data_IF_621047099151
#
_entry.id   IF_621047099151
#
_cell.length_a   1.000
_cell.length_b   1.000
_cell.length_c   1.000
_cell.angle_alpha   90.00
_cell.angle_beta   90.00
_cell.angle_gamma   90.00
#
_symmetry.space_group_name_H-M   'P 1'
#
loop_
_entity.id
_entity.type
_entity.pdbx_description
1 polymer ?
#
# COMPACT_ATOMS: atom_id res chain seq x y z
N UNK A 1 -15.84 -55.93 44.97
CA UNK A 1 -15.09 -56.76 44.44
C UNK A 1 -14.43 -56.31 43.31
N UNK A 2 -12.91 -56.00 44.10
CA UNK A 2 -11.90 -56.83 44.18
C UNK A 2 -11.26 -57.09 42.93
N UNK A 3 -10.10 -56.59 42.52
CA UNK A 3 -9.01 -56.96 42.43
C UNK A 3 -7.78 -56.25 42.08
N UNK A 4 -7.20 -55.61 42.30
CA UNK A 4 -5.70 -55.23 42.80
C UNK A 4 -4.72 -56.25 42.02
N UNK A 5 -3.63 -55.77 40.82
CA UNK A 5 -2.57 -56.95 41.16
C UNK A 5 -1.70 -55.38 40.34
N UNK A 6 -0.70 -55.05 41.45
CA UNK A 6 0.72 -54.64 41.07
C UNK A 6 1.63 -55.79 40.42
N UNK A 7 2.55 -54.94 39.33
CA UNK A 7 4.00 -55.43 39.75
C UNK A 7 4.99 -54.97 39.10
N UNK A 8 5.77 -54.01 39.39
CA UNK A 8 7.20 -54.41 39.82
C UNK A 8 8.08 -54.37 39.18
N UNK A 9 9.42 -53.57 38.90
CA UNK A 9 10.43 -53.51 38.55
C UNK A 9 11.31 -54.07 37.33
N UNK A 10 11.93 -53.15 36.41
CA UNK A 10 13.88 -53.69 36.04
C UNK A 10 14.03 -52.47 36.19
N UNK A 11 15.04 -51.61 37.24
CA UNK A 11 15.91 -50.86 36.27
C UNK A 11 17.37 -51.40 36.19
N UNK A 12 17.43 -50.86 34.93
CA UNK A 12 19.11 -51.14 34.41
C UNK A 12 19.56 -49.55 33.90
N UNK A 13 20.71 -49.29 34.84
CA UNK A 13 21.71 -49.00 34.88
C UNK A 13 22.91 -48.94 33.61
N UNK A 14 22.92 -48.28 32.60
CA UNK A 14 23.95 -48.99 31.51
C UNK A 14 24.89 -47.26 31.57
N UNK A 15 25.94 -47.06 31.91
CA UNK A 15 27.04 -46.02 31.85
C UNK A 15 27.04 -45.98 30.20
N UNK A 16 27.65 -44.87 30.17
CA UNK A 16 29.17 -44.29 29.15
C UNK A 16 28.76 -44.08 27.71
N UNK A 17 29.14 -43.30 27.34
CA UNK A 17 29.56 -42.81 26.02
C UNK A 17 29.03 -41.57 25.16
N UNK A 18 30.04 -41.01 25.80
CA UNK A 18 30.67 -39.45 25.01
C UNK A 18 30.88 -39.67 23.73
N UNK A 19 30.22 -38.66 22.88
CA UNK A 19 30.52 -38.26 21.18
C UNK A 19 29.82 -36.92 21.49
N UNK A 20 31.11 -36.23 21.13
CA UNK A 20 30.96 -34.96 20.98
C UNK A 20 30.78 -35.31 19.26
N UNK A 21 29.73 -34.70 18.93
CA UNK A 21 29.64 -34.18 17.56
C UNK A 21 29.31 -32.50 17.75
N UNK A 22 30.68 -32.10 17.32
CA UNK A 22 30.53 -30.88 16.74
C UNK A 22 30.01 -30.92 15.59
N UNK A 23 28.65 -30.13 15.49
CA UNK A 23 27.73 -29.64 14.77
C UNK A 23 28.42 -28.15 14.21
N UNK A 24 29.35 -28.48 12.93
CA UNK A 24 29.47 -27.68 11.69
C UNK A 24 28.03 -26.53 11.70
N UNK A 25 28.42 -25.24 12.43
CA UNK A 25 27.47 -24.34 11.92
C UNK A 25 27.47 -23.99 10.54
N UNK A 26 26.43 -24.57 9.60
CA UNK A 26 26.10 -24.00 8.47
C UNK A 26 26.06 -22.59 8.45
N UNK A 27 27.10 -21.72 8.11
CA UNK A 27 26.73 -20.18 8.05
C UNK A 27 25.67 -19.99 6.81
N UNK A 28 24.17 -20.27 7.04
CA UNK A 28 23.49 -20.05 5.82
C UNK A 28 23.58 -18.02 5.53
N UNK A 29 24.01 -17.92 4.45
CA UNK A 29 24.22 -16.73 3.73
C UNK A 29 22.67 -16.14 3.86
N UNK A 30 22.91 -15.20 5.14
CA UNK A 30 21.60 -14.06 4.67
C UNK A 30 21.95 -13.11 3.69
N UNK A 31 21.40 -13.82 2.26
CA UNK A 31 20.60 -12.47 1.34
C UNK A 31 20.80 -11.61 1.84
N UNK A 32 21.66 -10.90 1.57
CA UNK A 32 21.59 -9.09 1.66
C UNK A 32 20.91 -9.00 0.83
N UNK A 33 19.59 -9.10 0.41
CA UNK A 33 18.51 -8.18 -0.79
C UNK A 33 18.70 -6.80 0.00
N UNK A 34 19.29 -6.14 -1.10
CA UNK A 34 19.55 -4.77 -1.01
C UNK A 34 18.15 -4.04 -0.90
N UNK A 35 17.33 -3.88 0.49
CA UNK A 35 15.59 -2.74 0.46
C UNK A 35 16.69 -1.71 0.28
N UNK A 36 15.39 -1.42 -1.09
CA UNK A 36 15.52 -0.35 -1.38
C UNK A 36 14.82 0.65 -0.77
N UNK A 37 14.84 2.10 -0.27
CA UNK A 37 14.74 2.47 0.72
C UNK A 37 13.07 2.61 1.01
N UNK A 38 12.71 2.23 2.16
CA UNK A 38 11.48 1.36 2.12
C UNK A 38 10.59 3.01 1.82
N UNK A 39 9.97 2.58 0.58
CA UNK A 39 9.17 4.07 -0.05
C UNK A 39 8.01 4.53 1.11
N UNK A 40 8.04 5.32 1.10
CA UNK A 40 7.04 6.05 2.39
C UNK A 40 5.81 5.20 1.38
N UNK A 41 4.54 4.88 2.16
CA UNK A 41 3.35 4.94 1.84
C UNK A 41 2.67 5.59 1.13
N UNK A 42 2.92 7.01 1.11
CA UNK A 42 2.02 8.10 0.24
C UNK A 42 3.21 7.90 -0.91
N UNK A 43 4.14 7.78 -1.16
CA UNK A 43 5.00 8.08 -2.29
C UNK A 43 4.59 7.26 -2.87
N UNK A 44 4.52 5.93 -2.88
CA UNK A 44 3.17 5.16 -3.72
C UNK A 44 2.34 5.81 -4.66
N UNK A 45 1.61 6.82 -4.44
CA UNK A 45 0.78 7.68 -5.18
C UNK A 45 1.65 8.40 -6.06
N UNK A 46 3.16 8.59 -6.21
CA UNK A 46 3.67 9.13 -6.99
C UNK A 46 3.66 8.98 -8.74
N UNK A 47 3.42 9.54 -9.54
CA UNK A 47 3.35 9.05 -10.74
C UNK A 47 2.19 9.64 -12.18
N UNK A 48 2.11 9.42 -12.77
CA UNK A 48 0.84 9.17 -13.90
C UNK A 48 -0.70 8.06 -13.82
N UNK A 49 -1.23 9.30 -13.76
CA UNK A 49 -2.69 7.94 -13.60
C UNK A 49 -3.68 8.70 -14.62
N UNK A 50 -4.45 7.94 -15.40
CA UNK A 50 -5.09 8.06 -16.07
C UNK A 50 -6.34 7.08 -15.84
N UNK A 51 -7.28 7.82 -16.29
CA UNK A 51 -8.87 7.79 -16.05
C UNK A 51 -9.17 7.30 -17.72
N UNK A 52 -9.33 5.71 -17.53
CA UNK A 52 -9.61 4.66 -18.76
C UNK A 52 -11.09 5.32 -19.89
N UNK A 53 -11.84 5.79 -18.78
CA UNK A 53 -12.86 6.30 -19.53
C UNK A 53 -13.17 7.98 -19.72
N UNK A 54 -12.31 8.63 -20.06
CA UNK A 54 -11.68 9.70 -20.69
C UNK A 54 -10.84 10.38 -21.20
N UNK A 55 -9.64 9.26 -20.63
CA UNK A 55 -8.28 9.86 -21.03
C UNK A 55 -7.67 11.09 -20.14
N UNK A 56 -8.55 11.13 -19.19
CA UNK A 56 -8.64 12.32 -18.09
C UNK A 56 -6.58 11.97 -17.61
N UNK A 57 -5.81 12.66 -17.35
CA UNK A 57 -4.89 12.67 -16.81
C UNK A 57 -4.52 13.53 -15.57
N UNK A 58 -4.18 13.21 -14.23
CA UNK A 58 -3.84 13.28 -12.85
C UNK A 58 -2.17 13.17 -12.94
N UNK A 59 -1.34 14.02 -12.33
CA UNK A 59 0.41 13.72 -12.39
C UNK A 59 0.64 14.13 -10.37
N UNK A 60 1.17 12.91 -9.83
CA UNK A 60 1.78 13.42 -8.62
C UNK A 60 3.18 13.17 -8.48
N UNK A 61 3.65 14.62 -8.17
CA UNK A 61 4.81 14.27 -8.11
C UNK A 61 5.16 14.87 -6.15
N UNK A 62 6.30 14.61 -5.97
CA UNK A 62 6.95 15.13 -4.70
C UNK A 62 6.25 15.12 -3.68
N UNK A 63 5.61 13.66 -2.91
CA UNK A 63 5.14 13.23 -2.53
C UNK A 63 5.92 12.86 -1.15
N UNK A 64 5.67 14.10 -0.65
CA UNK A 64 6.06 13.77 1.33
C UNK A 64 5.19 13.09 2.12
N UNK A 65 6.33 12.54 3.35
CA UNK A 65 5.51 11.54 4.49
C UNK A 65 4.36 12.83 5.59
N UNK A 66 4.25 13.56 5.13
CA UNK A 66 3.44 14.61 5.29
C UNK A 66 2.37 14.27 4.63
N UNK A 67 1.94 13.69 3.64
CA UNK A 67 1.32 13.89 2.83
C UNK A 67 0.97 14.73 1.41
N UNK A 68 2.02 16.16 2.00
CA UNK A 68 1.62 17.31 0.74
C UNK A 68 2.40 16.72 -0.51
N UNK A 69 2.15 17.32 -1.64
CA UNK A 69 2.14 16.63 -2.90
C UNK A 69 2.19 18.28 -3.88
N UNK A 70 2.55 17.58 -5.27
CA UNK A 70 2.48 18.64 -6.11
C UNK A 70 1.50 17.88 -7.31
N UNK A 71 0.69 18.27 -7.62
CA UNK A 71 -0.66 17.56 -8.38
C UNK A 71 -0.84 18.36 -9.97
N UNK A 72 -0.85 17.98 -11.07
CA UNK A 72 -0.99 18.66 -12.24
C UNK A 72 -2.17 17.73 -12.90
N UNK A 73 -3.26 17.98 -13.40
CA UNK A 73 -4.22 18.07 -14.28
C UNK A 73 -4.62 18.04 -15.41
N UNK A 74 -4.79 17.04 -15.89
CA UNK A 74 -4.81 17.10 -17.85
C UNK A 74 -6.35 17.12 -18.10
N UNK A 75 -7.33 18.18 -19.08
CA UNK A 75 -8.59 17.03 -19.90
C UNK A 75 -8.79 18.40 -21.18
N UNK A 76 -7.79 17.74 -22.44
CA UNK A 76 -6.44 17.58 -22.61
C UNK A 76 -5.32 18.23 -22.17
N UNK A 77 -6.31 19.68 -22.08
CA UNK A 77 -5.28 21.11 -21.49
C UNK A 77 -4.91 20.86 -20.05
N UNK A 78 -3.65 21.80 -19.90
CA UNK A 78 -3.70 21.93 -18.24
C UNK A 78 -4.97 22.50 -17.77
N UNK A 79 -5.32 22.23 -16.65
CA UNK A 79 -6.09 22.34 -15.89
C UNK A 79 -5.90 22.98 -14.80
N UNK A 80 -6.02 24.05 -13.69
CA UNK A 80 -5.42 24.83 -12.56
C UNK A 80 -5.78 23.70 -11.22
N UNK A 81 -5.16 23.22 -10.91
CA UNK A 81 -5.20 22.15 -9.47
C UNK A 81 -5.24 23.60 -8.44
N UNK A 82 -5.84 23.51 -7.74
CA UNK A 82 -5.88 24.15 -6.48
C UNK A 82 -5.29 24.32 -5.09
N UNK A 83 -5.78 22.54 -4.92
CA UNK A 83 -5.23 22.05 -3.74
C UNK A 83 -4.98 20.48 -4.06
N UNK A 84 -4.28 20.20 -3.59
CA UNK A 84 -3.96 18.65 -3.41
C UNK A 84 -3.23 18.09 -2.08
N UNK A 85 -3.46 16.80 -1.78
CA UNK A 85 -3.21 16.19 -0.55
C UNK A 85 -3.17 14.81 -0.17
N UNK A 86 -2.60 14.22 0.21
CA UNK A 86 -2.87 12.41 0.64
C UNK A 86 -2.69 12.51 2.07
N UNK A 87 -3.48 11.35 2.26
CA UNK A 87 -3.96 11.31 4.12
C UNK A 87 -4.44 9.72 3.97
N UNK A 88 -4.43 9.27 5.54
CA UNK A 88 -5.11 8.30 5.31
C UNK A 88 -6.47 8.30 6.14
N UNK A 89 -7.82 6.77 6.04
CA UNK A 89 -8.74 7.08 6.62
C UNK A 89 -9.01 5.55 6.60
N UNK A 90 -8.47 4.89 7.82
CA UNK A 90 -8.75 3.86 8.04
C UNK A 90 -7.92 2.77 7.62
N UNK A 91 -6.64 3.36 7.85
CA UNK A 91 -5.49 2.35 7.39
C UNK A 91 -5.35 2.63 5.69
N UNK A 92 -6.38 2.88 5.11
CA UNK A 92 -6.64 3.27 3.47
C UNK A 92 -6.00 4.71 3.02
N UNK A 93 -4.63 4.57 2.33
CA UNK A 93 -4.47 6.01 1.89
C UNK A 93 -5.44 6.81 0.74
N UNK A 94 -5.46 7.81 1.09
CA UNK A 94 -6.58 9.08 0.46
C UNK A 94 -5.80 9.86 -0.52
N UNK A 95 -6.67 10.22 -1.32
CA UNK A 95 -6.10 11.44 -2.20
C UNK A 95 -7.00 12.40 -2.34
N UNK A 96 -7.11 13.40 -2.30
CA UNK A 96 -7.61 14.97 -2.49
C UNK A 96 -7.26 15.68 -3.44
N UNK A 97 -7.74 16.08 -4.26
CA UNK A 97 -7.78 16.61 -5.17
C UNK A 97 -9.17 17.73 -5.80
N UNK A 98 -8.39 19.07 -5.64
CA UNK A 98 -9.56 20.15 -5.98
C UNK A 98 -9.01 21.34 -7.28
N UNK A 99 -9.82 21.13 -8.48
CA UNK A 99 -10.18 21.99 -9.27
C UNK A 99 -10.41 22.92 -9.62
N UNK A 100 -9.81 24.19 -9.55
CA UNK A 100 -10.34 26.02 -9.89
C UNK A 100 -9.95 26.27 -11.45
N UNK A 101 -10.79 26.25 -12.21
CA UNK A 101 -10.40 26.85 -13.69
C UNK A 101 -11.75 26.70 -14.37
N UNK A 102 -12.00 27.65 -15.14
CA UNK A 102 -12.86 27.53 -15.99
C UNK A 102 -13.70 26.39 -16.51
N UNK A 103 -14.73 26.19 -16.01
CA UNK A 103 -15.35 24.90 -16.55
C UNK A 103 -15.67 23.98 -15.17
N UNK A 104 -14.46 24.40 -14.08
CA UNK A 104 -13.88 23.42 -13.00
C UNK A 104 -14.20 24.38 -11.56
N UNK A 105 -14.78 24.88 -11.34
CA UNK A 105 -16.00 26.12 -10.05
C UNK A 105 -15.20 25.30 -8.53
N UNK A 106 -14.14 23.95 -8.32
CA UNK A 106 -14.24 23.72 -6.84
C UNK A 106 -14.86 22.21 -7.56
N UNK A 107 -14.35 22.12 -8.62
CA UNK A 107 -14.63 19.99 -8.82
C UNK A 107 -13.64 19.62 -7.93
N UNK A 108 -13.99 18.57 -7.40
CA UNK A 108 -12.88 17.29 -6.63
C UNK A 108 -13.32 16.18 -6.88
N UNK A 109 -11.98 15.41 -6.61
CA UNK A 109 -11.48 14.24 -6.47
C UNK A 109 -11.70 13.85 -4.97
N UNK A 110 -12.07 12.69 -4.59
CA UNK A 110 -11.79 12.16 -3.43
C UNK A 110 -11.78 10.32 -3.84
N UNK A 111 -10.51 10.43 -3.49
CA UNK A 111 -9.86 9.02 -4.05
C UNK A 111 -8.77 8.41 -3.09
N UNK A 112 -9.00 6.82 -2.99
CA UNK A 112 -8.87 5.96 -2.27
C UNK A 112 -7.76 4.81 -3.10
N UNK A 113 -6.27 5.08 -3.06
CA UNK A 113 -5.35 4.14 -3.25
C UNK A 113 -5.59 2.42 -2.64
N UNK A 114 -5.40 1.78 -3.83
CA UNK A 114 -6.23 0.23 -3.67
C UNK A 114 -4.27 -0.58 -4.45
N UNK A 115 -3.62 -0.90 -3.01
CA UNK A 115 -2.25 -1.34 -3.36
C UNK A 115 -2.08 -2.48 -4.25
N UNK A 116 -3.27 -3.66 -4.02
CA UNK A 116 -3.49 -4.64 -5.06
C UNK A 116 -3.71 -4.78 -6.33
N UNK A 117 -4.40 -3.76 -6.63
CA UNK A 117 -4.64 -3.39 -8.18
C UNK A 117 -3.91 -2.34 -8.72
N UNK A 118 -2.80 -1.22 -8.06
CA UNK A 118 -2.02 -0.11 -8.36
C UNK A 118 -3.31 0.99 -8.89
N UNK A 119 -4.34 1.05 -8.41
CA UNK A 119 -5.26 2.20 -8.98
C UNK A 119 -5.99 2.66 -7.75
N UNK A 120 -6.46 4.32 -8.11
CA UNK A 120 -6.77 5.30 -7.50
C UNK A 120 -8.48 4.69 -7.60
N UNK A 121 -9.25 4.66 -6.75
CA UNK A 121 -10.73 4.86 -6.86
C UNK A 121 -11.60 5.52 -5.96
N UNK A 122 -12.78 6.10 -6.44
CA UNK A 122 -13.27 7.15 -5.70
C UNK A 122 -14.46 7.76 -6.31
N UNK A 123 -14.77 9.24 -6.20
CA UNK A 123 -15.64 9.34 -6.38
C UNK A 123 -15.34 11.33 -7.10
N UNK A 124 -15.68 11.73 -8.00
CA UNK A 124 -15.51 12.52 -8.83
C UNK A 124 -16.44 13.89 -8.95
N UNK A 125 -16.83 14.95 -8.02
CA UNK A 125 -17.80 15.53 -7.77
C UNK A 125 -17.47 16.97 -8.83
N UNK A 126 -18.27 17.07 -10.03
CA UNK A 126 -18.75 17.98 -11.06
C UNK A 126 -19.31 19.55 -10.78
N UNK A 127 -18.53 20.61 -10.02
CA UNK A 127 -19.16 21.96 -9.45
C UNK A 127 -19.99 22.25 -10.57
N UNK A 128 -20.08 22.50 -11.98
CA UNK A 128 -21.23 22.94 -12.76
C UNK A 128 -22.55 22.26 -12.44
N UNK A 129 -22.70 20.82 -12.73
CA UNK A 129 -23.90 20.20 -12.73
C UNK A 129 -23.97 19.48 -11.31
N UNK A 130 -23.26 20.00 -10.18
CA UNK A 130 -23.52 19.11 -9.33
C UNK A 130 -23.69 18.17 -9.06
N UNK A 131 -23.31 17.03 -9.76
CA UNK A 131 -23.29 15.61 -9.85
C UNK A 131 -21.66 15.09 -9.27
N UNK A 132 -21.99 13.64 -8.84
CA UNK A 132 -21.04 13.28 -8.30
C UNK A 132 -21.30 11.70 -9.18
N UNK A 133 -19.77 10.73 -9.67
CA UNK A 133 -19.52 9.93 -10.19
C UNK A 133 -18.51 8.99 -9.85
N UNK A 134 -18.86 7.84 -9.91
CA UNK A 134 -17.82 7.01 -9.92
C UNK A 134 -16.73 6.60 -10.78
N UNK A 135 -15.47 7.17 -10.33
CA UNK A 135 -14.08 6.63 -11.22
C UNK A 135 -13.35 5.93 -10.31
N UNK A 136 -12.10 5.45 -11.44
CA UNK A 136 -10.88 5.00 -11.13
C UNK A 136 -10.06 5.48 -12.20
N UNK A 137 -8.42 5.72 -11.00
CA UNK A 137 -7.30 5.90 -12.34
C UNK A 137 -6.23 4.49 -12.47
N UNK A 138 -6.07 4.52 -13.05
CA UNK A 138 -4.82 3.52 -13.90
C UNK A 138 -3.88 4.01 -13.53
N UNK A 139 -2.40 3.36 -13.61
CA UNK A 139 -1.48 4.16 -13.93
C UNK A 139 -1.05 3.65 -14.97
N UNK A 140 -0.30 5.31 -15.41
CA UNK A 140 0.30 5.09 -16.53
C UNK A 140 1.20 4.21 -16.99
N UNK A 141 1.68 3.46 -18.03
CA UNK A 141 2.71 2.78 -18.17
C UNK A 141 4.38 3.66 -18.91
#
# INVERSE_FOLDING_TARGET
MATLMATLFIVVLCMAGFAEHVAAAAAGKADTGKSSPAQTDFQRLEGRWVRPDGGYVLELRNVKKDGSLTAAYYNPRPIRVFRAEAGRKNGTITLFVELRDVNYPGSTYTLQYDPATDRLKGKYFQAVEKQTFDIEFVRAK
#
